data_IF_316998564910
#
_entry.id   IF_316998564910
#
_cell.length_a   1.000
_cell.length_b   1.000
_cell.length_c   1.000
_cell.angle_alpha   90.00
_cell.angle_beta   90.00
_cell.angle_gamma   90.00
#
_symmetry.space_group_name_H-M   'P 1'
#
loop_
_entity.id
_entity.type
_entity.pdbx_description
1 polymer ?
#
# COMPACT_ATOMS: atom_id res chain seq x y z
N UNK A 1 7.33 14.58 30.58
CA UNK A 1 6.56 12.84 30.73
C UNK A 1 6.65 13.68 29.04
N UNK A 2 7.24 13.22 27.93
CA UNK A 2 7.25 13.39 26.81
C UNK A 2 6.13 12.09 26.17
N UNK A 3 4.84 12.12 25.59
CA UNK A 3 4.71 10.72 25.27
C UNK A 3 5.15 10.37 23.68
N UNK A 4 5.85 9.70 23.58
CA UNK A 4 6.17 9.36 21.99
C UNK A 4 5.01 9.29 21.32
N UNK A 5 4.53 9.99 20.50
CA UNK A 5 4.02 9.42 19.52
C UNK A 5 4.42 8.89 18.38
N UNK A 6 4.10 7.20 18.57
CA UNK A 6 4.70 6.53 17.44
C UNK A 6 3.82 6.85 16.36
N UNK A 7 4.22 7.43 15.32
CA UNK A 7 3.65 7.76 13.98
C UNK A 7 2.93 6.70 13.36
N UNK A 8 1.34 6.44 13.51
CA UNK A 8 1.34 5.22 13.06
C UNK A 8 1.06 4.97 11.14
N UNK A 9 1.04 4.13 10.49
CA UNK A 9 1.74 3.67 9.40
C UNK A 9 0.39 3.56 8.21
N UNK A 10 0.45 4.06 7.13
CA UNK A 10 -0.81 3.65 6.12
C UNK A 10 0.28 3.56 4.47
N UNK A 11 -0.78 3.02 4.12
CA UNK A 11 -0.44 1.74 3.13
C UNK A 11 -0.92 1.51 1.82
N UNK A 12 -0.22 1.88 0.92
CA UNK A 12 -1.23 2.01 -0.72
C UNK A 12 -0.27 0.84 -2.03
N UNK A 13 -1.52 0.07 -2.71
CA UNK A 13 -0.47 -0.25 -3.73
C UNK A 13 -0.95 0.54 -5.43
N UNK A 14 0.52 1.15 -5.56
CA UNK A 14 0.34 1.76 -6.50
C UNK A 14 0.60 1.35 -7.93
N UNK A 15 0.19 0.27 -8.27
CA UNK A 15 -0.14 -0.11 -9.50
C UNK A 15 -1.74 -0.94 -9.80
N UNK A 16 -1.85 -0.77 -11.20
CA UNK A 16 -2.95 -1.35 -11.85
C UNK A 16 -4.32 -1.58 -11.59
N UNK A 17 -5.39 -1.41 -12.19
CA UNK A 17 -6.74 -1.65 -12.60
C UNK A 17 -7.67 -1.86 -10.98
N UNK A 18 -7.26 -2.25 -9.66
CA UNK A 18 -8.11 -2.36 -8.31
C UNK A 18 -7.17 -1.82 -7.33
N UNK A 19 -7.02 -0.66 -7.23
CA UNK A 19 -5.56 -0.54 -5.74
C UNK A 19 -6.75 -0.32 -4.31
N UNK A 20 -5.88 -0.83 -3.85
CA UNK A 20 -6.38 -0.87 -1.96
C UNK A 20 -5.51 -0.11 -1.32
N UNK A 21 -5.95 0.20 -0.06
CA UNK A 21 -5.26 1.13 0.96
C UNK A 21 -5.26 0.35 2.01
N UNK A 22 -4.79 0.13 3.00
CA UNK A 22 -4.63 -0.48 4.51
C UNK A 22 -4.28 0.67 5.83
N UNK A 23 -4.66 1.21 6.34
CA UNK A 23 -4.49 2.16 7.63
C UNK A 23 -4.18 1.05 9.18
N UNK A 24 -3.03 1.76 9.65
CA UNK A 24 -2.58 0.58 10.80
C UNK A 24 -2.30 2.05 11.87
N UNK A 25 -3.45 2.16 12.30
CA UNK A 25 -3.80 2.97 14.00
C UNK A 25 -2.77 2.20 14.70
N UNK A 26 -2.04 3.17 15.85
CA UNK A 26 -1.46 2.44 17.03
C UNK A 26 -2.01 1.60 18.25
N UNK A 27 -3.47 1.44 18.05
CA UNK A 27 -4.44 0.67 18.22
C UNK A 27 -4.98 -0.94 17.74
N UNK A 28 -3.98 -1.09 17.34
CA UNK A 28 -4.00 -2.65 16.96
C UNK A 28 -5.23 -3.15 15.42
N UNK A 29 -5.98 -2.18 15.10
CA UNK A 29 -7.17 -2.09 13.96
C UNK A 29 -6.45 -1.74 12.81
N UNK A 30 -6.58 -2.80 12.06
CA UNK A 30 -5.77 -2.95 10.86
C UNK A 30 -7.35 -2.51 9.50
N UNK A 31 -7.24 -1.78 8.99
CA UNK A 31 -8.36 -1.22 8.22
C UNK A 31 -7.83 -1.52 6.51
N UNK A 32 -8.82 -1.91 5.94
CA UNK A 32 -8.40 -1.95 4.45
C UNK A 32 -9.40 -1.89 3.39
N UNK A 33 -9.62 -0.52 2.36
CA UNK A 33 -10.24 0.01 1.71
C UNK A 33 -9.65 0.07 0.12
N UNK A 34 -11.19 -0.10 -0.59
CA UNK A 34 -11.20 0.03 -2.20
C UNK A 34 -10.43 1.15 -2.16
N UNK A 35 -9.64 1.15 -3.53
CA UNK A 35 -9.81 2.90 -3.88
C UNK A 35 -10.44 3.14 -4.82
N UNK A 36 -10.96 4.53 -4.82
CA UNK A 36 -12.32 5.13 -5.40
C UNK A 36 -11.73 5.43 -6.40
N UNK A 37 -12.49 4.80 -7.87
CA UNK A 37 -12.24 4.53 -9.13
C UNK A 37 -14.05 4.84 -9.86
N UNK A 38 -13.55 5.54 -11.38
CA UNK A 38 -14.57 6.33 -11.94
C UNK A 38 -14.51 5.52 -13.28
N UNK A 39 -15.71 5.23 -14.00
CA UNK A 39 -15.42 4.30 -15.60
C UNK A 39 -15.56 5.89 -16.17
N UNK A 40 -14.28 5.94 -17.05
CA UNK A 40 -14.39 6.61 -18.26
C UNK A 40 -14.29 6.17 -19.44
N UNK A 41 -14.29 7.13 -20.80
CA UNK A 41 -13.93 6.22 -22.51
C UNK A 41 -12.66 7.11 -22.32
N UNK A 42 -12.20 5.66 -23.03
CA UNK A 42 -10.83 6.35 -23.31
C UNK A 42 -10.32 5.83 -25.34
N UNK A 43 -10.00 6.95 -25.96
CA UNK A 43 -9.44 6.82 -27.18
C UNK A 43 -10.68 6.67 -28.42
N UNK A 44 -10.13 6.72 -29.66
CA UNK A 44 -11.25 6.93 -30.32
C UNK A 44 -12.55 6.28 -30.11
N UNK A 45 -12.36 4.66 -30.08
CA UNK A 45 -12.91 3.48 -30.01
C UNK A 45 -13.62 3.72 -28.58
N UNK A 46 -13.75 4.87 -27.71
CA UNK A 46 -14.51 5.08 -26.88
C UNK A 46 -14.76 3.50 -25.74
N UNK A 47 -13.47 2.80 -25.69
CA UNK A 47 -13.38 1.94 -24.51
C UNK A 47 -13.65 2.50 -23.38
N UNK A 48 -14.44 1.86 -22.38
CA UNK A 48 -14.93 2.17 -20.90
C UNK A 48 -13.29 1.56 -20.40
N UNK A 49 -13.03 2.57 -19.74
CA UNK A 49 -11.78 1.92 -18.48
C UNK A 49 -11.72 2.66 -16.83
N UNK A 50 -11.48 1.89 -15.93
CA UNK A 50 -11.60 2.53 -14.95
C UNK A 50 -10.22 3.24 -14.71
N UNK A 51 -9.88 4.61 -14.08
CA UNK A 51 -9.41 5.77 -13.28
C UNK A 51 -9.68 5.75 -12.15
N UNK A 52 -8.50 6.13 -11.49
CA UNK A 52 -8.72 6.52 -9.96
C UNK A 52 -9.51 8.15 -9.74
N UNK A 53 -10.38 8.07 -8.70
CA UNK A 53 -11.39 9.40 -8.77
C UNK A 53 -10.06 9.71 -7.55
N UNK A 54 -9.80 11.20 -8.22
CA UNK A 54 -8.90 11.44 -7.60
C UNK A 54 -9.31 12.39 -6.39
N UNK A 55 -10.47 12.82 -6.38
CA UNK A 55 -11.30 13.58 -5.68
C UNK A 55 -11.24 12.53 -4.20
N UNK A 56 -12.28 11.64 -4.90
CA UNK A 56 -12.44 10.89 -3.78
C UNK A 56 -11.28 9.67 -3.20
N UNK A 57 -10.25 10.00 -3.75
CA UNK A 57 -8.53 9.03 -2.98
C UNK A 57 -8.23 10.18 -2.04
N UNK A 58 -7.97 12.01 -2.59
CA UNK A 58 -7.47 12.71 -1.51
C UNK A 58 -8.52 13.32 -0.24
N UNK A 59 -10.19 13.38 -0.35
CA UNK A 59 -10.10 12.58 0.57
C UNK A 59 -9.96 11.59 1.65
N UNK A 60 -10.59 10.83 1.43
CA UNK A 60 -10.23 9.24 1.85
C UNK A 60 -9.39 9.53 2.44
N UNK A 61 -7.88 10.17 1.76
CA UNK A 61 -6.65 10.15 2.57
C UNK A 61 -6.81 10.87 3.84
N UNK A 62 -7.52 12.34 3.19
CA UNK A 62 -7.52 12.83 4.71
C UNK A 62 -8.14 12.49 5.82
N UNK A 63 -9.26 11.79 5.37
CA UNK A 63 -10.40 11.14 6.50
C UNK A 63 -9.92 10.46 7.88
N UNK A 64 -8.30 9.95 7.35
CA UNK A 64 -7.40 8.87 8.30
C UNK A 64 -6.80 9.71 9.64
N UNK A 65 -6.74 11.23 8.96
CA UNK A 65 -6.26 12.04 10.34
C UNK A 65 -5.22 11.60 10.75
N UNK A 66 -4.02 10.83 9.90
CA UNK A 66 -2.94 10.81 10.13
C UNK A 66 -1.78 12.09 10.76
N UNK A 67 -0.59 11.52 11.43
CA UNK A 67 0.38 12.58 11.75
C UNK A 67 0.84 13.12 11.05
N UNK A 68 1.57 13.83 10.40
CA UNK A 68 2.59 14.43 9.83
C UNK A 68 3.77 13.64 10.08
N UNK A 69 4.23 13.08 8.45
CA UNK A 69 5.32 12.49 8.78
C UNK A 69 5.09 11.02 8.86
N UNK A 70 3.97 10.19 9.05
CA UNK A 70 3.45 8.81 8.66
C UNK A 70 3.65 8.73 7.60
N UNK A 71 4.86 7.61 7.45
CA UNK A 71 5.70 6.30 6.78
C UNK A 71 4.81 6.02 6.23
N UNK A 72 3.95 5.83 4.29
CA UNK A 72 3.18 5.06 3.34
C UNK A 72 4.21 4.23 2.41
N UNK A 73 3.76 3.30 2.58
CA UNK A 73 5.00 2.12 2.11
C UNK A 73 3.86 2.24 0.34
N UNK A 74 4.37 1.97 -0.63
CA UNK A 74 3.48 1.48 -1.93
C UNK A 74 4.08 1.12 -2.83
N UNK A 75 3.35 0.14 -3.32
CA UNK A 75 4.14 -1.26 -4.26
C UNK A 75 5.22 -0.05 -5.73
N UNK A 76 6.19 -0.67 -5.49
CA UNK A 76 6.82 0.16 -6.49
C UNK A 76 6.15 -0.51 -8.23
N UNK A 77 5.56 0.83 -8.87
CA UNK A 77 5.14 0.21 -10.19
C UNK A 77 6.14 -0.23 -11.60
N UNK A 78 6.44 -1.44 -11.96
CA UNK A 78 7.05 -2.00 -12.92
C UNK A 78 6.27 -2.53 -13.80
N UNK A 79 6.56 -1.70 -15.31
CA UNK A 79 5.89 -2.40 -16.56
C UNK A 79 6.17 -3.40 -16.74
N UNK A 80 5.24 -4.10 -16.95
CA UNK A 80 5.16 -5.50 -17.03
C UNK A 80 5.59 -5.69 -18.91
N UNK A 81 6.32 -6.59 -19.24
CA UNK A 81 6.55 -6.99 -20.63
C UNK A 81 5.50 -7.28 -21.43
N UNK A 82 4.22 -7.55 -20.85
CA UNK A 82 3.37 -8.40 -21.69
C UNK A 82 2.07 -7.23 -22.02
N UNK A 83 2.25 -6.25 -21.08
CA UNK A 83 1.04 -5.28 -21.36
C UNK A 83 1.58 -4.19 -22.39
N UNK A 84 0.27 -3.59 -23.09
CA UNK A 84 0.77 -2.57 -24.08
C UNK A 84 0.73 -1.23 -23.77
N UNK A 85 1.03 -0.02 -24.21
CA UNK A 85 1.70 1.18 -23.87
C UNK A 85 0.47 1.55 -22.89
N UNK A 86 -0.78 1.29 -23.29
CA UNK A 86 -1.94 1.97 -22.26
C UNK A 86 -1.94 1.48 -21.24
N UNK A 87 -1.42 -0.14 -20.85
CA UNK A 87 -1.57 -0.44 -19.79
C UNK A 87 -0.38 -0.15 -18.83
N UNK A 88 1.05 0.17 -19.58
CA UNK A 88 2.20 0.94 -18.80
C UNK A 88 2.16 3.04 -18.51
N UNK A 89 1.42 3.01 -19.49
CA UNK A 89 0.77 4.28 -19.00
C UNK A 89 -0.35 4.49 -17.65
N UNK A 90 -0.76 3.55 -17.45
CA UNK A 90 -2.22 3.39 -16.63
C UNK A 90 -1.43 2.88 -15.13
N UNK A 91 -0.16 1.80 -15.55
CA UNK A 91 0.03 1.89 -14.02
C UNK A 91 1.12 2.77 -13.76
N UNK A 92 1.56 3.76 -14.72
CA UNK A 92 2.78 4.75 -13.57
C UNK A 92 1.96 5.86 -13.45
N UNK A 93 0.85 6.10 -13.97
CA UNK A 93 -0.01 7.22 -13.76
C UNK A 93 -0.68 7.03 -12.44
N UNK A 94 -1.00 5.72 -12.19
CA UNK A 94 -1.92 5.52 -10.75
C UNK A 94 -0.63 5.45 -10.03
N UNK A 95 0.40 4.78 -10.07
CA UNK A 95 1.68 5.10 -8.81
C UNK A 95 1.97 6.80 -8.97
N UNK A 96 1.62 7.33 -9.61
CA UNK A 96 2.28 8.88 -9.97
C UNK A 96 1.21 9.86 -8.82
N UNK A 97 0.08 9.46 -9.07
CA UNK A 97 -0.80 9.89 -8.44
C UNK A 97 -1.31 9.42 -7.02
N UNK A 98 -0.90 8.74 -6.87
CA UNK A 98 -0.91 7.75 -5.10
C UNK A 98 0.11 8.81 -4.09
N UNK A 99 1.64 8.76 -5.41
CA UNK A 99 2.79 9.26 -4.59
C UNK A 99 2.07 10.68 -3.80
N UNK A 100 2.02 11.18 -5.45
CA UNK A 100 1.60 12.66 -5.22
C UNK A 100 0.78 13.21 -3.98
N UNK A 101 -0.48 12.68 -4.05
CA UNK A 101 -1.83 12.56 -3.08
C UNK A 101 -0.85 12.38 -1.75
N UNK A 102 -0.74 11.00 -1.08
CA UNK A 102 0.34 11.05 -0.07
C UNK A 102 1.36 12.18 0.51
N UNK A 103 2.40 12.22 -0.59
CA UNK A 103 3.88 13.27 -0.12
C UNK A 103 2.72 14.69 0.05
N UNK A 104 1.73 15.22 -0.97
CA UNK A 104 1.03 16.50 -0.51
C UNK A 104 0.53 16.26 0.58
N UNK A 105 -0.52 15.47 1.12
CA UNK A 105 -1.00 14.82 2.71
C UNK A 105 -0.29 15.19 3.96
N UNK A 106 1.12 14.89 3.62
CA UNK A 106 2.22 14.71 4.43
C UNK A 106 2.54 13.72 5.02
N UNK A 107 2.52 12.53 4.35
CA UNK A 107 3.34 11.36 4.75
C UNK A 107 4.71 11.46 3.72
N UNK A 108 5.83 10.58 4.70
CA UNK A 108 6.85 10.07 4.25
C UNK A 108 6.52 8.61 2.67
N UNK A 109 6.67 8.94 2.23
CA UNK A 109 6.34 7.65 0.93
C UNK A 109 7.55 6.84 0.21
N UNK A 110 7.66 5.52 1.02
CA UNK A 110 8.45 4.41 0.45
C UNK A 110 8.20 3.28 -0.35
N UNK A 111 8.72 3.75 -2.02
CA UNK A 111 8.55 2.74 -2.75
C UNK A 111 9.37 1.34 -2.38
N UNK A 112 8.11 0.19 -2.40
CA UNK A 112 8.59 -1.49 -2.38
C UNK A 112 8.45 -2.09 -3.36
N UNK A 113 9.59 -2.67 -4.01
CA UNK A 113 9.59 -3.35 -4.87
C UNK A 113 8.86 -4.71 -4.68
N UNK A 114 7.80 -4.91 -5.76
CA UNK A 114 7.44 -5.93 -5.49
C UNK A 114 7.82 -7.57 -5.42
N UNK A 115 8.79 -7.66 -5.64
CA UNK A 115 9.81 -9.09 -5.47
C UNK A 115 10.08 -8.97 -3.81
N UNK A 116 10.61 -8.04 -3.22
CA UNK A 116 10.88 -7.83 -1.88
C UNK A 116 9.87 -8.52 -1.07
N UNK A 117 9.03 -7.57 -0.96
CA UNK A 117 8.04 -7.70 0.15
C UNK A 117 7.54 -9.20 -0.59
N UNK A 118 7.11 -9.73 -1.71
CA UNK A 118 6.95 -11.18 -2.19
C UNK A 118 7.75 -12.29 -1.48
N UNK A 119 8.88 -12.08 -1.93
CA UNK A 119 10.31 -13.00 -1.20
C UNK A 119 9.60 -13.20 0.43
N UNK A 120 9.67 -12.46 0.85
CA UNK A 120 9.43 -12.10 2.86
C UNK A 120 8.14 -13.03 3.23
N UNK A 121 7.39 -13.24 2.00
CA UNK A 121 6.30 -13.87 2.60
C UNK A 121 6.05 -15.33 1.99
N UNK A 122 7.18 -15.94 0.93
CA UNK A 122 7.55 -16.86 0.13
C UNK A 122 6.17 -16.90 -1.36
N UNK A 123 6.04 -15.81 -1.37
CA UNK A 123 5.05 -15.62 -2.45
C UNK A 123 5.27 -15.59 -3.89
N UNK A 124 6.53 -15.81 -4.02
CA UNK A 124 7.75 -15.93 -5.44
C UNK A 124 7.23 -17.55 -5.98
N UNK A 125 7.50 -17.46 -7.11
CA UNK A 125 7.46 -18.37 -7.86
C UNK A 125 6.08 -18.60 -8.24
N UNK A 126 5.34 -18.71 -7.42
CA UNK A 126 3.66 -19.36 -7.22
C UNK A 126 2.68 -19.26 -8.51
N UNK A 127 2.26 -20.03 -9.09
CA UNK A 127 1.37 -20.03 -10.07
C UNK A 127 0.25 -19.57 -9.81
N UNK A 128 -0.12 -19.79 -8.45
CA UNK A 128 -1.96 -19.74 -7.50
C UNK A 128 -1.17 -17.39 -6.46
N UNK A 129 0.06 -17.45 -6.97
CA UNK A 129 0.28 -16.01 -6.45
C UNK A 129 -0.76 -15.58 -5.79
N UNK A 130 -1.98 -15.02 -6.42
CA UNK A 130 -3.33 -14.27 -5.74
C UNK A 130 -4.09 -15.04 -4.86
N UNK A 131 -4.28 -16.41 -4.86
CA UNK A 131 -4.66 -16.75 -3.95
C UNK A 131 -3.89 -17.38 -2.42
N UNK A 132 -2.82 -17.27 -2.77
CA UNK A 132 -1.62 -17.54 -1.36
C UNK A 132 -1.73 -16.12 -1.15
N UNK A 133 -1.69 -14.51 -1.34
CA UNK A 133 -1.75 -13.47 -1.03
C UNK A 133 -2.80 -13.64 0.10
N UNK A 134 -3.88 -13.99 0.00
CA UNK A 134 -5.44 -13.94 0.42
C UNK A 134 -4.74 -14.63 1.63
N UNK A 135 -4.68 -16.03 1.54
CA UNK A 135 -4.35 -17.03 2.69
C UNK A 135 -3.65 -16.32 3.64
N UNK A 136 -2.44 -16.31 3.12
CA UNK A 136 -1.29 -15.52 4.41
C UNK A 136 -1.58 -14.47 4.86
N UNK A 137 -2.23 -13.39 4.11
CA UNK A 137 -2.58 -12.27 4.75
C UNK A 137 -4.00 -12.23 6.00
N UNK A 138 -4.89 -13.43 5.51
CA UNK A 138 -6.06 -14.11 6.16
C UNK A 138 -5.58 -14.75 7.77
N UNK A 139 -3.72 -15.16 7.50
CA UNK A 139 -3.86 -15.87 8.55
C UNK A 139 -2.64 -15.02 9.64
N UNK A 140 -2.28 -14.06 9.12
CA UNK A 140 -1.67 -12.61 9.84
C UNK A 140 -2.64 -11.71 10.52
N UNK A 141 -3.51 -11.63 9.47
CA UNK A 141 -4.49 -10.60 10.11
C UNK A 141 -5.96 -11.44 10.33
N UNK A 142 -5.87 -12.22 11.30
CA UNK A 142 -7.52 -12.50 11.71
C UNK A 142 -8.55 -11.80 10.96
N UNK A 143 -8.82 -10.69 12.03
CA UNK A 143 -9.52 -9.63 12.18
C UNK A 143 -10.20 -8.93 10.58
N UNK A 144 -9.61 -9.30 9.99
CA UNK A 144 -9.94 -8.84 8.22
C UNK A 144 -10.24 -10.34 7.78
N UNK A 145 -9.74 -10.99 7.81
CA UNK A 145 -10.47 -12.54 6.92
C UNK A 145 -11.81 -12.17 5.98
N UNK A 146 -12.89 -12.11 6.84
CA UNK A 146 -13.78 -11.99 6.38
C UNK A 146 -13.59 -10.81 5.10
N UNK A 147 -13.69 -9.90 4.92
CA UNK A 147 -13.35 -9.02 3.66
C UNK A 147 -11.78 -9.84 2.61
N UNK A 148 -11.67 -10.61 2.80
CA UNK A 148 -10.74 -11.35 2.24
C UNK A 148 -11.16 -12.82 1.61
N UNK A 149 -12.51 -12.78 1.50
CA UNK A 149 -12.82 -13.75 1.45
C UNK A 149 -12.88 -14.70 -0.15
N UNK A 150 -13.41 -13.24 -1.29
CA UNK A 150 -13.60 -13.18 -2.43
C UNK A 150 -12.21 -13.35 -3.28
N UNK A 151 -12.10 -13.90 -4.33
CA UNK A 151 -10.76 -13.88 -5.50
C UNK A 151 -10.46 -12.67 -5.71
N UNK A 152 -11.59 -11.84 -5.72
CA UNK A 152 -11.55 -10.19 -6.39
C UNK A 152 -10.53 -9.53 -5.06
N UNK A 153 -10.74 -9.42 -4.40
CA UNK A 153 -9.86 -9.28 -2.93
C UNK A 153 -8.33 -9.39 -2.81
N UNK A 154 -7.82 -9.97 -3.66
CA UNK A 154 -6.42 -10.19 -3.48
C UNK A 154 -5.88 -8.55 -3.57
N UNK A 155 -6.12 -7.93 -3.87
CA UNK A 155 -5.52 -6.99 -4.11
C UNK A 155 -5.46 -5.99 -2.83
N UNK A 156 -6.68 -6.48 -1.62
CA UNK A 156 -6.89 -5.94 -0.60
C UNK A 156 -5.60 -6.79 0.92
N UNK A 157 -5.53 -8.08 0.06
CA UNK A 157 -4.40 -8.78 0.86
C UNK A 157 -2.84 -8.44 0.40
N UNK A 158 -2.33 -8.24 -0.88
CA UNK A 158 -1.35 -7.36 -1.07
C UNK A 158 -1.10 -5.93 -0.41
N UNK A 159 -1.96 -5.10 -0.29
CA UNK A 159 -2.15 -4.06 0.64
C UNK A 159 -1.87 -4.23 1.91
N UNK A 160 -2.08 -5.27 2.46
CA UNK A 160 -2.05 -5.78 4.21
C UNK A 160 -0.43 -6.27 4.43
N UNK A 161 -0.43 -6.99 2.86
CA UNK A 161 1.05 -7.53 3.07
C UNK A 161 2.15 -6.53 3.48
N UNK A 162 1.80 -5.70 2.60
CA UNK A 162 3.14 -4.64 1.86
C UNK A 162 3.05 -4.07 3.18
N UNK A 163 1.86 -3.80 3.64
CA UNK A 163 1.98 -3.21 5.62
C UNK A 163 2.82 -3.87 6.74
N UNK A 164 2.62 -5.61 6.46
CA UNK A 164 3.17 -5.81 7.32
C UNK A 164 4.89 -5.94 6.88
N UNK A 165 5.11 -5.91 5.72
CA UNK A 165 6.45 -6.03 5.86
C UNK A 165 6.95 -4.43 6.13
N UNK A 166 6.44 -3.61 5.29
CA UNK A 166 6.95 -2.12 5.72
C UNK A 166 7.16 -2.34 7.75
N UNK A 167 6.26 -2.62 8.30
CA UNK A 167 6.07 -2.83 10.18
C UNK A 167 7.29 -3.51 10.32
N UNK A 168 7.98 -4.71 9.62
CA UNK A 168 8.84 -5.56 10.10
C UNK A 168 10.09 -4.08 9.38
N UNK A 169 10.44 -3.64 8.61
CA UNK A 169 11.09 -3.06 8.53
C UNK A 169 11.53 -1.47 9.56
N UNK A 170 10.90 -1.17 10.47
CA UNK A 170 10.42 -0.48 11.17
C UNK A 170 11.00 -0.80 12.48
N UNK A 171 10.22 -2.14 12.66
CA UNK A 171 11.12 -2.81 13.89
C UNK A 171 12.77 -3.12 13.72
N UNK A 172 12.76 -3.75 12.82
CA UNK A 172 14.65 -4.26 12.37
C UNK A 172 15.49 -2.76 12.27
N UNK A 173 14.45 -1.12 12.26
CA UNK A 173 15.41 -0.25 13.04
C UNK A 173 15.56 -0.25 13.90
N UNK A 174 16.48 -0.73 15.15
CA UNK A 174 16.87 -0.49 16.23
C UNK A 174 16.72 1.13 16.45
N UNK A 175 16.60 1.71 17.78
CA UNK A 175 16.50 3.34 17.52
C UNK A 175 18.15 4.04 17.64
N UNK A 176 17.92 4.80 16.81
CA UNK A 176 19.19 5.37 17.16
C UNK A 176 19.43 6.55 17.93
N UNK A 177 18.29 6.58 19.05
CA UNK A 177 18.89 6.84 19.95
C UNK A 177 20.28 6.16 21.04
N UNK A 178 20.53 4.84 20.39
CA UNK A 178 21.26 4.17 21.52
C UNK A 178 22.99 4.20 21.13
N UNK A 179 23.37 5.47 19.79
CA UNK A 179 24.48 5.94 19.18
C UNK A 179 25.02 7.26 20.44
N UNK A 180 23.84 8.14 20.22
CA UNK A 180 24.38 9.08 21.36
C UNK A 180 24.63 8.85 23.04
N UNK A 181 24.29 7.37 23.56
CA UNK A 181 24.86 7.41 24.87
C UNK A 181 25.97 6.67 25.16
N UNK A 182 26.43 6.20 23.60
CA UNK A 182 27.77 6.19 23.73
C UNK A 182 29.07 6.77 23.91
N UNK A 183 28.75 8.04 23.38
CA UNK A 183 29.62 9.34 23.54
C UNK A 183 29.25 10.56 24.49
N UNK A 184 29.11 9.77 25.83
CA UNK A 184 28.80 10.66 27.39
C UNK A 184 29.66 9.51 28.09
N UNK A 185 30.52 8.91 27.65
CA UNK A 185 31.66 9.03 28.88
C UNK A 185 33.18 9.48 28.38
#
# INVERSE_FOLDING_TARGET
MGTWYRPGCIWCRGAVENTWFCLFSSVQQMQVFDSPHVKILVGKNKRTRRRLDTKSVVQLVRSFEAPIGTTAYIEQSLPYPQDGKQGWWSGGFGYGLWIGILVASGFSVIPVPSFTWKAKFELSGSRTAKDDSRRVASTLFPSVTSMLSRKKDHGRAEALLIAAYGQDQINGLEPCDSIFDKFKT
#
